data_IF_537779791444
#
_entry.id   IF_537779791444
#
_cell.length_a   1.000
_cell.length_b   1.000
_cell.length_c   1.000
_cell.angle_alpha   90.00
_cell.angle_beta   90.00
_cell.angle_gamma   90.00
#
_symmetry.space_group_name_H-M   'P 1'
#
loop_
_entity.id
_entity.type
_entity.pdbx_description
1 polymer ?
#
# COMPACT_ATOMS: atom_id res chain seq x y z
N UNK A 1 -54.00 -3.29 -11.24
CA UNK A 1 -52.55 -3.74 -11.64
C UNK A 1 -51.27 -3.41 -10.67
N UNK A 2 -51.07 -4.50 -10.02
CA UNK A 2 -50.42 -4.58 -9.38
C UNK A 2 -49.14 -5.84 -9.87
N UNK A 3 -47.74 -5.70 -10.22
CA UNK A 3 -46.85 -6.90 -10.71
C UNK A 3 -46.18 -7.30 -9.45
N UNK A 4 -46.18 -8.22 -8.44
CA UNK A 4 -45.62 -8.47 -7.32
C UNK A 4 -43.91 -9.03 -8.07
N UNK A 5 -42.78 -8.45 -7.30
CA UNK A 5 -42.37 -9.06 -7.73
C UNK A 5 -41.59 -10.32 -6.52
N UNK A 6 -41.21 -11.36 -6.91
CA UNK A 6 -41.30 -12.35 -6.54
C UNK A 6 -39.13 -12.54 -6.38
N UNK A 7 -38.64 -12.13 -5.05
CA UNK A 7 -37.30 -12.72 -4.78
C UNK A 7 -37.40 -14.10 -4.40
N UNK A 8 -36.71 -15.16 -5.24
CA UNK A 8 -36.43 -16.42 -4.66
C UNK A 8 -35.14 -16.34 -4.52
N UNK A 9 -34.77 -16.39 -3.08
CA UNK A 9 -33.78 -16.78 -2.28
C UNK A 9 -33.27 -18.09 -2.53
N UNK A 10 -32.42 -18.48 -3.12
CA UNK A 10 -31.78 -20.15 -3.14
C UNK A 10 -31.00 -20.05 -2.09
N UNK A 11 -31.29 -20.77 -1.18
CA UNK A 11 -30.47 -21.58 0.21
C UNK A 11 -30.08 -22.41 -0.60
N UNK A 12 -28.40 -22.11 -1.36
CA UNK A 12 -27.70 -23.77 -1.75
C UNK A 12 -27.19 -24.05 -0.20
N UNK A 13 -28.23 -25.74 0.11
CA UNK A 13 -27.33 -26.10 1.43
C UNK A 13 -26.08 -26.65 1.04
N UNK A 14 -24.70 -26.06 0.90
CA UNK A 14 -23.29 -26.87 0.66
C UNK A 14 -23.18 -27.70 2.00
N UNK A 15 -23.72 -29.11 2.21
CA UNK A 15 -22.99 -29.35 3.06
C UNK A 15 -21.69 -30.23 2.72
N UNK A 16 -20.59 -29.05 3.09
CA UNK A 16 -19.60 -29.29 2.91
C UNK A 16 -18.71 -29.74 4.13
N UNK A 17 -18.23 -31.01 4.17
CA UNK A 17 -17.43 -31.35 5.27
C UNK A 17 -16.42 -30.69 5.62
N UNK A 18 -16.88 -29.61 6.60
CA UNK A 18 -15.79 -29.06 7.05
C UNK A 18 -15.06 -29.66 7.52
N UNK A 19 -13.47 -29.99 6.87
CA UNK A 19 -12.35 -30.21 7.00
C UNK A 19 -12.04 -29.38 7.90
N UNK A 20 -12.02 -29.19 8.99
CA UNK A 20 -11.11 -27.77 9.83
C UNK A 20 -9.69 -28.15 9.25
N UNK A 21 -8.92 -26.81 8.74
CA UNK A 21 -7.58 -27.40 8.07
C UNK A 21 -6.77 -27.10 9.68
N UNK A 22 -6.33 -27.94 10.20
CA UNK A 22 -5.44 -27.55 11.31
C UNK A 22 -3.84 -27.47 10.31
N UNK A 23 -3.57 -25.86 10.88
CA UNK A 23 -2.54 -25.33 10.74
C UNK A 23 -1.98 -25.93 11.68
N UNK A 24 -0.65 -26.88 11.27
CA UNK A 24 -0.05 -27.77 12.29
C UNK A 24 0.90 -26.53 12.78
N UNK A 25 0.65 -25.65 13.86
CA UNK A 25 2.12 -24.72 14.11
C UNK A 25 3.24 -26.13 14.64
N UNK A 26 4.52 -25.76 13.60
CA UNK A 26 5.27 -26.91 13.54
C UNK A 26 6.30 -26.72 14.93
N UNK A 27 6.40 -25.06 15.46
CA UNK A 27 7.28 -24.58 16.52
C UNK A 27 8.63 -24.02 15.15
N UNK A 28 9.53 -23.29 15.99
CA UNK A 28 10.34 -23.05 15.71
C UNK A 28 11.15 -24.11 16.91
N UNK A 29 12.03 -24.47 17.05
CA UNK A 29 12.30 -24.89 18.27
C UNK A 29 13.87 -24.02 18.71
N UNK A 30 13.38 -23.42 19.72
CA UNK A 30 13.88 -21.86 20.10
C UNK A 30 15.03 -22.68 21.28
N UNK A 31 15.39 -23.46 21.44
CA UNK A 31 15.93 -24.19 22.48
C UNK A 31 17.37 -23.65 22.22
N UNK A 32 18.02 -23.71 20.81
CA UNK A 32 19.38 -22.99 20.68
C UNK A 32 19.45 -21.91 20.89
N UNK A 33 18.19 -21.12 20.68
CA UNK A 33 18.86 -19.37 20.97
C UNK A 33 18.47 -19.32 22.22
N UNK A 34 19.44 -18.41 22.58
CA UNK A 34 19.39 -17.82 24.15
C UNK A 34 18.15 -17.36 24.24
N UNK A 35 17.45 -16.86 25.34
CA UNK A 35 15.90 -16.46 25.77
C UNK A 35 16.25 -15.19 26.65
N UNK A 36 17.81 -14.92 27.04
CA UNK A 36 18.40 -13.42 27.52
C UNK A 36 17.55 -12.43 26.33
N UNK A 37 17.00 -11.52 26.51
CA UNK A 37 16.94 -10.63 25.77
C UNK A 37 17.79 -9.71 25.74
N UNK A 38 18.95 -9.89 26.01
CA UNK A 38 20.28 -9.40 26.44
C UNK A 38 21.25 -9.67 25.53
N UNK A 39 21.10 -11.06 25.11
CA UNK A 39 21.92 -11.70 24.25
C UNK A 39 22.36 -11.63 22.90
N UNK A 40 20.88 -10.70 22.06
CA UNK A 40 21.04 -9.99 21.26
C UNK A 40 22.20 -8.85 21.10
N UNK A 41 23.28 -8.48 20.09
CA UNK A 41 24.17 -7.29 20.00
C UNK A 41 22.76 -6.01 19.49
N UNK A 42 22.93 -5.27 20.16
CA UNK A 42 21.99 -4.10 19.78
C UNK A 42 22.80 -2.99 18.70
N UNK A 43 22.31 -2.97 17.76
CA UNK A 43 23.39 -1.97 16.81
C UNK A 43 22.50 -0.52 16.88
N UNK A 44 23.27 0.63 17.06
CA UNK A 44 22.50 1.80 16.96
C UNK A 44 22.70 2.41 15.37
N UNK A 45 21.67 2.19 14.48
CA UNK A 45 21.28 3.18 13.26
C UNK A 45 22.10 4.68 12.97
N UNK A 46 21.88 5.08 14.08
CA UNK A 46 21.73 6.65 14.11
C UNK A 46 23.06 7.36 13.73
N UNK A 47 24.47 6.60 14.36
CA UNK A 47 25.53 6.84 14.57
C UNK A 47 26.37 6.43 12.89
N UNK A 48 25.31 5.40 12.00
CA UNK A 48 25.99 4.70 10.98
C UNK A 48 25.89 6.06 10.01
N UNK A 49 26.35 7.14 9.97
CA UNK A 49 25.68 7.90 8.90
C UNK A 49 26.13 7.62 7.42
N UNK A 50 27.04 7.05 7.13
CA UNK A 50 27.43 6.01 5.60
C UNK A 50 26.42 4.95 5.11
N UNK A 51 25.08 5.14 5.93
CA UNK A 51 24.39 4.33 5.79
C UNK A 51 22.77 5.31 5.67
N UNK A 52 22.86 6.52 5.69
CA UNK A 52 21.57 7.17 5.81
C UNK A 52 22.40 7.88 4.54
N UNK A 53 21.04 8.08 3.47
CA UNK A 53 20.94 9.01 2.24
C UNK A 53 19.78 9.94 2.38
N UNK A 54 19.98 11.56 2.10
CA UNK A 54 18.58 12.13 2.30
C UNK A 54 18.00 12.05 0.62
N UNK A 55 17.04 11.51 0.59
CA UNK A 55 16.53 12.00 -0.72
C UNK A 55 15.85 12.90 -1.05
N UNK A 56 14.88 14.02 -0.15
CA UNK A 56 14.89 14.94 -0.97
C UNK A 56 14.56 15.92 0.08
N UNK A 57 14.63 17.56 -0.10
CA UNK A 57 14.48 18.24 1.01
C UNK A 57 13.99 19.60 0.22
N UNK A 58 13.14 20.08 0.81
CA UNK A 58 12.66 21.29 0.66
C UNK A 58 12.72 22.10 2.23
N UNK A 59 13.23 23.66 1.78
CA UNK A 59 12.95 24.39 2.74
C UNK A 59 11.63 24.73 2.82
N UNK A 60 11.08 24.97 4.69
CA UNK A 60 9.81 25.22 4.80
C UNK A 60 8.86 24.10 4.91
N UNK A 61 9.13 22.90 3.71
CA UNK A 61 8.41 22.17 3.83
C UNK A 61 8.55 20.78 4.94
N UNK A 62 7.51 20.19 5.09
CA UNK A 62 7.33 18.61 5.37
C UNK A 62 7.09 17.81 4.16
N UNK A 63 8.07 17.13 4.43
CA UNK A 63 8.72 15.57 3.44
C UNK A 63 8.37 14.40 4.18
N UNK A 64 7.61 13.63 4.28
CA UNK A 64 7.23 12.45 4.62
C UNK A 64 6.01 11.41 4.49
N UNK A 65 6.05 10.76 5.13
CA UNK A 65 4.97 9.56 4.53
C UNK A 65 5.61 8.81 3.21
N UNK A 66 6.62 8.48 2.88
CA UNK A 66 6.94 7.59 1.93
C UNK A 66 6.61 6.31 1.78
N UNK A 67 6.95 5.91 0.67
CA UNK A 67 6.57 4.29 0.29
C UNK A 67 7.55 4.05 -0.85
N UNK A 68 8.13 2.70 -1.13
CA UNK A 68 9.10 1.94 -1.71
C UNK A 68 8.31 1.11 -2.40
N UNK A 69 9.11 0.67 -3.87
CA UNK A 69 9.25 0.09 -4.38
C UNK A 69 10.06 -0.34 -5.24
N UNK A 70 10.65 -1.65 -4.85
CA UNK A 70 12.39 -2.75 -5.28
C UNK A 70 11.90 -2.94 -7.25
N UNK A 71 12.19 -2.76 -7.86
CA UNK A 71 12.23 -3.43 -9.25
C UNK A 71 12.55 -4.66 -9.37
N UNK A 72 12.62 -5.17 -10.30
CA UNK A 72 12.84 -7.00 -10.68
C UNK A 72 14.31 -7.18 -10.63
N UNK A 73 15.08 -5.80 -11.00
CA UNK A 73 16.99 -6.10 -11.13
C UNK A 73 17.13 -5.80 -9.53
N UNK A 74 16.43 -5.95 -8.94
CA UNK A 74 17.13 -5.75 -7.22
C UNK A 74 18.04 -4.36 -7.14
N UNK A 75 17.68 -3.67 -7.87
CA UNK A 75 18.35 -2.40 -7.56
C UNK A 75 17.86 -1.18 -7.85
N UNK A 76 16.86 -1.15 -8.85
CA UNK A 76 16.05 0.10 -8.66
C UNK A 76 14.74 0.34 -7.93
N UNK A 77 15.05 1.69 -7.27
CA UNK A 77 13.64 1.84 -6.41
C UNK A 77 12.89 3.14 -6.58
N UNK A 78 11.89 2.71 -6.96
CA UNK A 78 10.52 3.67 -7.04
C UNK A 78 9.99 4.52 -5.48
N UNK A 79 10.07 5.76 -5.44
CA UNK A 79 9.79 6.29 -4.02
C UNK A 79 9.08 7.30 -3.94
N UNK A 80 7.27 7.01 -3.46
CA UNK A 80 6.38 8.31 -3.94
C UNK A 80 6.20 9.01 -2.18
N UNK A 81 5.96 10.47 -2.04
CA UNK A 81 5.69 10.54 -0.62
C UNK A 81 5.08 12.27 -1.20
N UNK A 82 3.86 12.43 -0.07
CA UNK A 82 3.43 13.92 -0.10
C UNK A 82 4.14 15.08 0.30
N UNK A 83 3.69 16.03 -0.31
CA UNK A 83 4.18 17.07 -0.08
C UNK A 83 3.36 17.61 1.16
N UNK A 84 3.41 16.52 2.39
CA UNK A 84 2.92 17.57 3.34
C UNK A 84 2.86 15.95 4.98
N UNK A 85 2.32 16.74 5.52
CA UNK A 85 1.59 14.97 6.70
C UNK A 85 0.88 14.65 6.17
N UNK A 86 0.53 13.99 5.41
CA UNK A 86 -0.50 12.47 5.46
C UNK A 86 -0.97 13.40 4.07
N UNK A 87 -0.92 14.65 3.62
CA UNK A 87 -1.81 14.97 2.83
C UNK A 87 -0.99 16.48 1.39
N UNK A 88 -1.62 16.83 0.49
CA UNK A 88 -0.66 17.11 -0.73
C UNK A 88 -0.80 16.11 -1.59
N UNK A 89 0.25 17.00 -2.72
CA UNK A 89 0.70 16.70 -3.98
C UNK A 89 2.04 15.44 -3.79
N UNK A 90 1.18 14.19 -4.76
CA UNK A 90 2.59 13.28 -4.46
C UNK A 90 3.74 13.66 -5.42
N UNK A 91 5.00 13.37 -4.81
CA UNK A 91 6.30 13.43 -5.59
C UNK A 91 6.72 12.09 -5.81
N UNK A 92 7.16 12.13 -7.01
CA UNK A 92 7.89 10.81 -7.17
C UNK A 92 9.66 10.44 -7.07
N UNK A 93 10.29 10.14 -6.88
CA UNK A 93 11.90 9.69 -7.21
C UNK A 93 12.28 8.42 -7.38
N UNK A 94 13.00 8.57 -8.02
CA UNK A 94 14.00 7.00 -7.96
C UNK A 94 15.44 6.76 -7.92
N UNK A 95 15.81 5.81 -7.53
CA UNK A 95 17.33 5.28 -7.63
C UNK A 95 17.56 4.24 -8.10
N UNK A 96 18.66 4.39 -8.81
CA UNK A 96 19.21 2.95 -9.42
C UNK A 96 20.35 2.68 -9.06
N UNK A 97 20.67 2.14 -7.78
CA UNK A 97 22.16 1.61 -7.25
C UNK A 97 21.79 1.27 -5.53
N UNK A 98 20.46 1.09 -5.42
CA UNK A 98 20.22 0.28 -4.44
C UNK A 98 19.84 1.18 -3.08
N UNK A 99 19.25 2.66 -3.57
CA UNK A 99 18.92 3.71 -2.75
C UNK A 99 19.99 4.63 -2.58
N UNK A 100 21.30 4.95 -3.09
CA UNK A 100 22.47 4.91 -2.59
C UNK A 100 22.35 6.82 -3.10
N UNK A 101 22.15 6.67 -4.41
CA UNK A 101 22.17 8.30 -5.24
C UNK A 101 20.28 8.43 -5.09
N UNK A 102 19.84 9.23 -5.63
CA UNK A 102 18.28 9.60 -5.90
C UNK A 102 18.22 11.01 -6.75
N UNK A 103 17.21 10.49 -7.83
CA UNK A 103 17.31 11.37 -8.65
C UNK A 103 16.66 13.00 -8.32
N UNK A 104 16.34 13.81 -9.30
CA UNK A 104 15.59 14.76 -8.91
C UNK A 104 14.45 14.30 -8.90
N UNK A 105 12.82 15.21 -8.74
CA UNK A 105 11.82 14.70 -8.77
C UNK A 105 11.04 14.26 -10.39
N UNK A 106 10.78 13.33 -10.39
CA UNK A 106 10.16 13.20 -11.43
C UNK A 106 8.81 13.52 -12.38
N UNK A 107 8.09 13.44 -13.09
CA UNK A 107 7.25 14.35 -13.73
C UNK A 107 6.38 12.76 -13.10
N UNK A 108 4.58 13.61 -12.88
CA UNK A 108 3.50 12.64 -12.39
C UNK A 108 2.35 13.18 -13.07
N UNK A 109 1.47 12.54 -13.55
CA UNK A 109 0.27 13.26 -13.90
C UNK A 109 -0.60 14.43 -12.63
N UNK A 110 -0.62 15.33 -13.40
CA UNK A 110 -0.95 16.79 -13.31
C UNK A 110 -1.68 16.51 -11.67
N UNK A 111 -3.07 15.47 -11.68
CA UNK A 111 -4.06 15.40 -10.62
C UNK A 111 -4.00 14.91 -9.36
N UNK A 112 -2.44 14.27 -9.77
CA UNK A 112 -1.65 13.50 -7.96
C UNK A 112 -1.59 14.89 -7.80
N UNK A 113 -1.36 16.30 -8.24
CA UNK A 113 -1.47 17.09 -6.86
C UNK A 113 -3.06 17.41 -6.00
N UNK A 114 -4.07 16.41 -6.64
CA UNK A 114 -5.06 16.51 -5.62
C UNK A 114 -5.43 15.39 -4.57
N UNK A 115 -3.81 14.58 -4.47
CA UNK A 115 -4.08 13.80 -3.37
C UNK A 115 -4.16 14.39 -1.95
N UNK A 116 -4.95 13.47 -1.11
CA UNK A 116 -5.29 14.23 -0.16
C UNK A 116 -4.66 13.53 1.05
N UNK A 117 -4.08 12.31 0.83
CA UNK A 117 -3.40 10.86 1.95
C UNK A 117 -2.33 10.87 1.55
N UNK A 118 -1.57 9.87 2.02
CA UNK A 118 -0.30 8.69 1.99
C UNK A 118 -0.64 8.01 0.80
N UNK A 119 0.63 8.25 -0.27
CA UNK A 119 0.50 6.91 -1.20
C UNK A 119 1.25 5.65 -1.04
N UNK A 120 0.28 4.89 -1.08
CA UNK A 120 1.26 3.35 -1.00
C UNK A 120 1.26 2.45 -2.14
N UNK A 121 2.93 1.74 -1.85
CA UNK A 121 3.04 1.48 -4.03
C UNK A 121 2.78 -0.05 -3.34
N UNK A 122 2.60 -0.94 -4.37
CA UNK A 122 2.50 -2.18 -4.43
C UNK A 122 2.68 -3.04 -5.91
N UNK A 123 3.78 -3.54 -6.22
CA UNK A 123 3.95 -4.53 -7.37
C UNK A 123 2.92 -5.65 -7.32
N UNK A 124 2.04 -6.09 -8.19
CA UNK A 124 0.77 -7.14 -8.34
C UNK A 124 0.82 -7.50 -9.27
N UNK A 125 0.81 -8.68 -9.78
CA UNK A 125 0.17 -9.36 -11.30
C UNK A 125 -1.61 -9.50 -11.22
N UNK A 126 -1.64 -9.09 -12.09
CA UNK A 126 -3.54 -8.71 -12.41
C UNK A 126 -4.25 -10.39 -12.90
N UNK A 127 -5.57 -10.37 -12.92
CA UNK A 127 -5.98 -12.06 -13.17
C UNK A 127 -6.06 -11.72 -14.75
N UNK A 128 -4.98 -11.52 -15.71
CA UNK A 128 -4.60 -11.84 -16.86
C UNK A 128 -2.89 -12.14 -16.77
N UNK A 129 -2.29 -11.76 -16.04
CA UNK A 129 -0.79 -12.38 -15.31
C UNK A 129 -0.32 -11.20 -15.82
N UNK A 130 -0.51 -10.22 -16.29
CA UNK A 130 0.03 -8.47 -16.33
C UNK A 130 0.55 -7.81 -15.27
N UNK A 131 1.77 -7.51 -14.93
CA UNK A 131 2.27 -6.77 -13.82
C UNK A 131 1.97 -5.56 -14.15
N UNK A 132 2.16 -5.35 -12.60
CA UNK A 132 1.52 -3.76 -12.68
C UNK A 132 1.95 -3.58 -11.70
N UNK A 133 2.59 -1.63 -11.56
CA UNK A 133 2.83 -1.34 -9.86
C UNK A 133 1.57 -0.18 -9.80
N UNK A 134 0.72 -0.58 -8.48
CA UNK A 134 -0.82 0.30 -8.04
C UNK A 134 -0.03 1.04 -6.91
N UNK A 135 -0.67 2.72 -7.08
CA UNK A 135 -0.29 3.64 -5.77
C UNK A 135 -2.29 3.90 -5.59
N UNK A 136 -2.48 3.62 -4.72
CA UNK A 136 -3.08 4.22 -3.94
C UNK A 136 -2.98 5.51 -3.20
N UNK A 137 -3.99 6.30 -3.16
CA UNK A 137 -4.64 7.99 -2.33
C UNK A 137 -5.87 7.50 -1.86
N UNK A 138 -5.40 7.88 0.17
CA UNK A 138 -6.99 7.49 0.66
C UNK A 138 -7.82 8.39 0.58
N UNK A 139 -8.81 8.36 1.75
CA UNK A 139 -9.52 9.77 2.03
C UNK A 139 -11.08 9.37 1.06
N UNK A 140 -12.05 9.82 1.72
CA UNK A 140 -12.96 9.53 0.32
C UNK A 140 -13.21 10.28 -0.84
N UNK A 141 -13.20 9.80 -1.84
CA UNK A 141 -13.01 8.48 -2.54
C UNK A 141 -11.64 8.36 -2.63
N UNK A 142 -11.40 7.06 -2.43
CA UNK A 142 -10.13 6.18 -2.50
C UNK A 142 -9.80 6.07 -3.65
N UNK A 143 -8.49 6.36 -4.40
CA UNK A 143 -8.07 6.61 -5.61
C UNK A 143 -6.88 6.17 -5.87
N UNK A 144 -6.75 5.57 -6.92
CA UNK A 144 -5.69 4.92 -8.00
C UNK A 144 -5.00 5.33 -9.12
N UNK A 145 -4.20 4.99 -8.64
CA UNK A 145 -2.86 5.10 -10.12
C UNK A 145 -2.19 4.19 -10.29
N UNK A 146 -2.13 3.35 -11.78
CA UNK A 146 -1.04 2.53 -11.63
C UNK A 146 -0.17 2.64 -13.02
N UNK A 147 1.02 1.86 -12.75
CA UNK A 147 2.04 1.84 -14.04
C UNK A 147 1.98 0.23 -14.57
N UNK A 148 2.27 0.05 -15.78
CA UNK A 148 1.84 -0.74 -16.34
C UNK A 148 3.61 -1.39 -17.00
N UNK A 149 4.64 -0.36 -16.87
CA UNK A 149 6.08 -0.44 -17.49
C UNK A 149 7.11 -0.16 -16.35
N UNK A 150 6.74 -0.45 -14.99
CA UNK A 150 7.68 -0.64 -14.38
C UNK A 150 8.27 1.18 -13.76
N UNK A 151 7.02 1.75 -13.21
CA UNK A 151 7.36 3.21 -13.29
C UNK A 151 7.83 3.93 -13.99
N UNK A 152 7.98 3.77 -15.06
CA UNK A 152 8.46 4.52 -16.20
C UNK A 152 7.11 5.30 -16.44
N UNK A 153 5.85 4.96 -16.64
CA UNK A 153 4.87 6.08 -16.97
C UNK A 153 3.72 5.35 -16.05
N UNK A 154 3.18 6.37 -16.07
CA UNK A 154 1.74 6.67 -14.78
C UNK A 154 0.60 6.89 -15.50
N UNK A 155 -0.47 6.34 -14.74
CA UNK A 155 -2.17 6.48 -15.24
C UNK A 155 -2.43 7.81 -13.92
N UNK A 156 -3.66 8.57 -14.80
CA UNK A 156 -4.16 9.58 -13.59
C UNK A 156 -4.80 9.01 -12.72
N UNK A 157 -4.56 9.77 -11.21
CA UNK A 157 -5.57 9.21 -9.99
C UNK A 157 -6.85 8.94 -10.41
N UNK A 158 -7.64 8.20 -10.71
CA UNK A 158 -8.88 7.42 -10.39
C UNK A 158 -9.71 6.93 -9.17
N UNK A 159 -11.11 6.99 -9.04
CA UNK A 159 -11.82 6.57 -8.04
C UNK A 159 -11.96 5.45 -7.94
N UNK A 160 -11.73 4.18 -6.91
CA UNK A 160 -12.12 2.71 -6.86
C UNK A 160 -13.54 2.74 -6.91
N UNK A 161 -14.43 3.36 -6.07
CA UNK A 161 -15.78 3.27 -5.65
C UNK A 161 -16.09 4.11 -5.27
N UNK A 162 -17.29 3.98 -3.91
CA UNK A 162 -18.33 5.15 -3.32
C UNK A 162 -17.18 4.38 -1.67
N UNK A 163 -16.49 4.63 -1.54
CA UNK A 163 -15.63 4.19 -0.09
C UNK A 163 -14.29 4.89 0.11
N UNK A 164 -13.91 5.09 0.92
CA UNK A 164 -12.38 5.55 1.42
C UNK A 164 -11.66 5.18 2.98
N UNK A 165 -10.68 5.80 3.27
CA UNK A 165 -10.01 5.53 4.43
C UNK A 165 -8.85 6.31 4.78
N UNK A 166 -8.25 5.64 5.77
CA UNK A 166 -6.66 6.51 6.28
C UNK A 166 -5.90 5.25 6.20
N UNK A 167 -4.50 5.72 4.97
CA UNK A 167 -3.42 4.70 4.77
C UNK A 167 -4.53 3.80 3.99
N UNK A 168 -4.89 4.15 2.69
CA UNK A 168 -5.58 2.99 2.16
C UNK A 168 -4.36 1.83 1.83
N UNK A 169 -4.69 0.58 1.69
CA UNK A 169 -3.85 -0.43 1.64
C UNK A 169 -2.70 -0.22 2.62
N UNK A 170 -2.69 0.17 3.41
CA UNK A 170 -1.23 0.06 4.31
C UNK A 170 -0.98 -1.63 4.12
N UNK A 171 -1.11 -1.94 3.67
CA UNK A 171 -0.63 -3.47 3.27
C UNK A 171 -1.55 -4.67 2.03
N UNK A 172 -0.75 -4.68 1.38
CA UNK A 172 -1.06 -6.22 0.06
C UNK A 172 -0.09 -7.36 0.13
N UNK A 173 -1.20 -8.57 0.35
CA UNK A 173 -0.67 -9.62 0.58
C UNK A 173 -0.98 -10.68 -1.21
N UNK A 174 -0.38 -10.89 -1.11
CA UNK A 174 -1.01 -12.38 -2.31
C UNK A 174 -1.24 -13.66 -1.66
N UNK A 175 -2.46 -14.22 -2.28
CA UNK A 175 -3.02 -15.06 -1.41
C UNK A 175 -2.32 -16.34 -2.11
N UNK A 176 -1.89 -16.27 -3.26
CA UNK A 176 -1.45 -17.67 -3.92
C UNK A 176 -2.81 -18.48 -4.15
N UNK A 177 -3.56 -18.02 -4.28
CA UNK A 177 -5.22 -18.90 -4.36
C UNK A 177 -5.59 -18.80 -5.97
N UNK A 178 -4.56 -17.69 -7.09
CA UNK A 178 -5.28 -17.83 -8.30
C UNK A 178 -4.31 -16.14 -8.58
N UNK A 179 -4.50 -15.72 -10.10
CA UNK A 179 -3.83 -14.44 -10.45
C UNK A 179 -4.57 -13.49 -10.30
N UNK A 180 -4.24 -12.19 -10.02
CA UNK A 180 -4.95 -11.33 -9.21
C UNK A 180 -5.50 -11.64 -7.86
N UNK A 181 -5.46 -12.45 -7.33
CA UNK A 181 -5.71 -12.54 -5.77
C UNK A 181 -5.45 -12.29 -4.75
N UNK A 182 -5.57 -10.71 -4.14
CA UNK A 182 -5.36 -10.04 -2.96
C UNK A 182 -5.95 -10.31 -1.57
N UNK A 183 -5.28 -10.06 -0.68
CA UNK A 183 -5.69 -9.20 0.57
C UNK A 183 -5.06 -8.07 0.73
N UNK A 184 -5.76 -6.96 0.80
CA UNK A 184 -5.71 -5.73 0.97
C UNK A 184 -6.42 -5.45 2.52
N UNK A 185 -4.86 -4.96 2.93
CA UNK A 185 -5.30 -4.12 4.78
C UNK A 185 -5.83 -2.75 4.69
N UNK A 186 -6.55 -1.88 4.85
CA UNK A 186 -6.43 -0.58 5.14
C UNK A 186 -7.01 -0.02 6.72
N UNK A 187 -6.83 0.61 7.16
CA UNK A 187 -8.13 1.18 8.36
C UNK A 187 -8.64 2.95 7.98
N UNK A 188 -9.41 2.89 8.67
CA UNK A 188 -9.95 4.07 9.36
C UNK A 188 -10.88 4.45 10.73
N UNK A 189 -10.91 5.34 10.86
CA UNK A 189 -11.70 5.79 12.25
C UNK A 189 -13.13 6.28 12.05
N UNK A 190 -13.77 6.12 10.89
CA UNK A 190 -14.93 6.12 10.71
C UNK A 190 -15.02 7.55 9.90
N UNK A 191 -13.99 8.37 9.91
CA UNK A 191 -14.10 9.93 9.22
C UNK A 191 -14.21 9.87 7.49
N UNK A 192 -13.45 8.98 6.96
CA UNK A 192 -13.28 9.15 5.81
C UNK A 192 -13.71 7.64 4.87
N UNK A 193 -14.30 6.95 5.58
CA UNK A 193 -14.95 5.43 4.83
C UNK A 193 -15.71 5.96 4.01
N UNK A 194 -16.84 7.15 3.82
CA UNK A 194 -17.90 7.83 2.89
C UNK A 194 -17.80 8.96 3.04
N UNK A 195 -18.40 9.83 1.99
CA UNK A 195 -18.90 10.85 1.78
C UNK A 195 -19.06 11.74 3.42
N UNK A 196 -19.82 11.64 4.14
CA UNK A 196 -20.30 11.82 5.57
C UNK A 196 -19.83 11.32 6.57
N UNK A 197 -18.64 10.96 6.19
CA UNK A 197 -17.67 10.55 7.43
C UNK A 197 -18.17 11.37 8.54
N UNK A 198 -17.57 11.02 9.98
CA UNK A 198 -17.92 11.17 11.15
C UNK A 198 -17.44 12.28 11.42
N UNK A 199 -17.76 13.52 12.22
CA UNK A 199 -17.43 14.85 12.14
C UNK A 199 -16.74 14.06 13.14
N UNK A 200 -15.26 15.17 12.90
CA UNK A 200 -13.77 15.68 13.83
C UNK A 200 -14.69 15.83 15.49
N UNK A 201 -14.35 15.19 16.42
CA UNK A 201 -14.50 15.86 17.71
C UNK A 201 -13.80 16.76 17.74
N UNK A 202 -14.69 17.87 18.17
CA UNK A 202 -14.33 19.26 19.04
C UNK A 202 -13.82 18.99 19.99
#
# INVERSE_FOLDING_TARGET
MRRNFVFIVLYSLVIGTLVGQEIKNIGVDISPFSTDYFSLPLIDLDDHREWQTVIDREEGQYLGHPTTVLLPDGKTIFIVYPKGHGRGSIVMKKSEDGGLHWSERLPVPDNWSTSQEVPTLYPVTDSLGKTRVIMFSGRYPARMAYSNDWCTSWSPLTPLGDWGGIVVMGDVVDLHTGAGHYLALFHDDERYFTAQGRPQHS
#
